data_IF_660148884140
#
_entry.id   IF_660148884140
#
_cell.length_a   1.000
_cell.length_b   1.000
_cell.length_c   1.000
_cell.angle_alpha   90.00
_cell.angle_beta   90.00
_cell.angle_gamma   90.00
#
_symmetry.space_group_name_H-M   'P 1'
#
loop_
_entity.id
_entity.type
_entity.pdbx_description
1 polymer ?
#
# COMPACT_ATOMS: atom_id res chain seq x y z
N UNK A 1 -2.57 20.86 -4.46
CA UNK A 1 -4.24 20.55 -4.38
C UNK A 1 -4.55 19.79 -2.98
N UNK A 2 -5.45 21.46 -2.43
CA UNK A 2 -5.82 20.72 -1.50
C UNK A 2 -5.68 22.25 -0.39
N UNK A 3 -5.66 23.31 -1.11
CA UNK A 3 -5.67 24.04 0.08
C UNK A 3 -6.45 25.00 1.34
N UNK A 4 -8.33 24.12 0.62
CA UNK A 4 -9.01 24.20 1.31
C UNK A 4 -10.03 23.70 2.45
N UNK A 5 -9.86 23.44 3.99
CA UNK A 5 -9.81 22.24 4.63
C UNK A 5 -11.44 21.72 4.26
N UNK A 6 -12.31 22.38 4.34
CA UNK A 6 -13.63 21.66 3.48
C UNK A 6 -13.85 21.24 2.10
N UNK A 7 -13.20 21.70 1.34
CA UNK A 7 -13.02 20.96 0.08
C UNK A 7 -11.91 19.52 0.32
N UNK A 8 -10.84 19.50 1.30
CA UNK A 8 -9.98 18.48 1.90
C UNK A 8 -10.93 17.57 2.07
N UNK A 9 -11.88 17.77 3.02
CA UNK A 9 -12.42 17.18 4.32
C UNK A 9 -13.61 16.20 2.78
N UNK A 10 -14.58 17.31 2.56
CA UNK A 10 -15.04 16.61 1.32
C UNK A 10 -14.93 16.14 0.32
N UNK A 11 -13.94 15.72 -0.26
CA UNK A 11 -13.07 15.08 -1.30
C UNK A 11 -12.81 13.65 -0.62
N UNK A 12 -12.06 13.47 0.62
CA UNK A 12 -11.96 12.62 1.45
C UNK A 12 -13.16 11.88 1.86
N UNK A 13 -14.43 12.74 2.33
CA UNK A 13 -15.54 11.96 2.43
C UNK A 13 -15.97 10.74 1.44
N UNK A 14 -15.81 11.82 0.33
CA UNK A 14 -16.37 11.23 -1.00
C UNK A 14 -15.79 10.17 -1.65
N UNK A 15 -14.37 10.20 -1.47
CA UNK A 15 -13.20 8.92 -1.79
C UNK A 15 -13.74 8.09 -0.70
N UNK A 16 -13.90 8.19 0.28
CA UNK A 16 -14.02 6.88 1.62
C UNK A 16 -15.26 6.10 0.97
N UNK A 17 -16.55 6.82 1.27
CA UNK A 17 -17.50 6.59 0.20
C UNK A 17 -17.75 5.09 -0.83
N UNK A 18 -16.72 6.38 -1.63
CA UNK A 18 -16.39 5.35 -3.11
C UNK A 18 -15.89 4.09 -3.54
N UNK A 19 -14.90 4.07 -2.03
CA UNK A 19 -13.90 2.57 -1.22
C UNK A 19 -14.68 1.83 -0.80
N UNK A 20 -15.87 2.36 0.34
CA UNK A 20 -16.18 1.28 1.62
C UNK A 20 -17.42 0.62 0.23
N UNK A 21 -18.34 1.48 -0.55
CA UNK A 21 -19.40 0.80 -1.23
C UNK A 21 -19.20 0.15 -2.41
N UNK A 22 -18.07 0.85 -3.01
CA UNK A 22 -17.87 -0.13 -4.58
C UNK A 22 -16.98 -0.64 -4.78
N UNK A 23 -15.89 -0.46 -4.29
CA UNK A 23 -14.14 -0.87 -4.31
C UNK A 23 -14.04 -1.54 -3.23
N UNK A 24 -14.08 -1.85 -2.24
CA UNK A 24 -13.40 -2.92 -1.06
C UNK A 24 -13.84 -3.70 -0.23
N UNK A 25 -13.98 -4.77 -0.61
CA UNK A 25 -14.53 -6.24 -0.17
C UNK A 25 -14.75 -6.07 1.37
N UNK A 26 -15.99 -6.91 2.03
CA UNK A 26 -16.15 -6.78 3.66
C UNK A 26 -15.19 -7.83 4.01
N UNK A 27 -13.81 -7.95 4.11
CA UNK A 27 -12.56 -8.56 4.52
C UNK A 27 -11.69 -7.52 5.51
N UNK A 28 -11.21 -7.84 6.27
CA UNK A 28 -10.15 -7.27 7.52
C UNK A 28 -9.26 -6.77 6.60
N UNK A 29 -8.91 -5.60 6.78
CA UNK A 29 -7.80 -4.87 6.39
C UNK A 29 -6.85 -4.09 7.46
N UNK A 30 -5.90 -4.21 6.32
CA UNK A 30 -4.78 -3.32 7.43
C UNK A 30 -4.35 -1.58 6.71
N UNK A 31 -4.42 -1.20 7.69
CA UNK A 31 -2.99 0.62 6.58
C UNK A 31 -1.58 -0.04 7.43
N UNK A 32 -0.94 0.68 5.97
CA UNK A 32 0.57 0.46 5.80
C UNK A 32 0.88 1.97 5.60
N UNK A 33 2.06 2.59 6.13
CA UNK A 33 2.13 3.64 5.90
C UNK A 33 3.72 3.76 5.67
N UNK A 34 4.38 4.13 4.68
CA UNK A 34 5.57 3.96 4.20
C UNK A 34 6.01 5.68 3.79
N UNK A 35 6.75 6.03 4.51
CA UNK A 35 7.59 7.13 4.70
C UNK A 35 9.27 6.83 4.14
N UNK A 36 9.46 8.07 3.10
CA UNK A 36 10.92 8.05 2.72
C UNK A 36 12.08 9.33 3.38
N UNK A 37 13.53 8.83 3.26
CA UNK A 37 14.22 9.89 3.44
C UNK A 37 13.96 11.27 2.66
N UNK A 38 14.38 12.30 3.34
CA UNK A 38 14.41 13.39 3.00
C UNK A 38 14.69 13.75 1.53
N UNK A 39 15.03 13.38 0.94
CA UNK A 39 16.05 13.28 -0.49
C UNK A 39 15.15 12.50 -1.08
N UNK A 40 14.52 11.65 -1.03
CA UNK A 40 14.24 10.64 -1.94
C UNK A 40 12.17 11.53 -1.95
N UNK A 41 12.37 12.16 -0.94
CA UNK A 41 10.82 12.79 -0.85
C UNK A 41 10.76 14.01 -1.74
N UNK A 42 12.27 14.98 -2.42
CA UNK A 42 12.23 15.72 -3.02
C UNK A 42 12.22 15.12 -4.53
N UNK A 43 13.17 13.84 -4.79
CA UNK A 43 12.71 12.58 -6.40
C UNK A 43 11.49 12.59 -6.50
N UNK A 44 10.82 12.09 -5.95
CA UNK A 44 9.42 11.77 -6.01
C UNK A 44 8.49 12.81 -6.23
N UNK A 45 8.68 13.80 -5.54
CA UNK A 45 7.33 15.05 -5.85
C UNK A 45 7.68 15.72 -7.33
N UNK A 46 9.10 15.61 -7.42
CA UNK A 46 9.44 16.32 -9.06
C UNK A 46 9.32 15.04 -9.99
N UNK A 47 9.46 14.19 -9.92
CA UNK A 47 9.53 13.12 -10.95
C UNK A 47 8.23 12.00 -10.95
N UNK A 48 7.60 12.09 -10.38
CA UNK A 48 5.70 11.20 -10.03
C UNK A 48 6.31 9.52 -11.13
N UNK A 49 6.55 9.79 -12.27
CA UNK A 49 6.89 8.39 -12.80
C UNK A 49 7.57 7.54 -11.99
N UNK A 50 8.73 7.61 -12.03
CA UNK A 50 9.50 7.29 -10.76
C UNK A 50 8.82 7.06 -9.56
N UNK A 51 8.39 7.55 -8.75
CA UNK A 51 7.54 7.52 -7.88
C UNK A 51 6.37 6.19 -7.92
N UNK A 52 6.02 6.33 -9.07
CA UNK A 52 5.04 5.39 -9.60
C UNK A 52 5.63 3.63 -10.01
N UNK A 53 6.85 3.58 -10.19
CA UNK A 53 7.31 2.64 -10.19
C UNK A 53 8.17 2.38 -8.66
N UNK A 54 8.33 2.93 -8.01
CA UNK A 54 8.55 2.75 -6.77
C UNK A 54 7.56 1.87 -5.72
N UNK A 55 6.26 2.76 -6.10
CA UNK A 55 4.94 2.23 -5.69
C UNK A 55 5.08 1.09 -5.68
N UNK A 56 5.15 0.29 -7.43
CA UNK A 56 4.65 -1.05 -7.77
C UNK A 56 5.90 -1.85 -7.19
N UNK A 57 7.28 -1.25 -6.65
CA UNK A 57 8.12 -2.16 -5.67
C UNK A 57 7.29 -2.31 -4.50
N UNK A 58 7.13 -1.43 -3.88
CA UNK A 58 6.19 -1.29 -2.43
C UNK A 58 5.45 -2.36 -2.32
N UNK A 59 3.98 -2.57 -3.76
CA UNK A 59 3.22 -3.10 -3.57
C UNK A 59 3.98 -4.48 -3.60
N UNK A 60 4.46 -4.98 -4.59
CA UNK A 60 5.02 -6.28 -4.70
C UNK A 60 5.69 -6.54 -3.83
N UNK A 61 6.33 -6.03 -3.08
CA UNK A 61 7.17 -6.53 -1.53
C UNK A 61 6.62 -7.10 -0.19
N UNK A 62 5.22 -6.47 -0.23
CA UNK A 62 4.01 -6.67 0.80
C UNK A 62 3.10 -7.50 0.28
N UNK A 63 2.69 -7.64 -1.41
CA UNK A 63 2.01 -8.92 -1.94
C UNK A 63 2.55 -9.64 -1.39
N UNK A 64 3.65 -10.28 -1.72
CA UNK A 64 4.48 -11.34 -1.42
C UNK A 64 4.61 -11.70 0.00
N UNK A 65 5.07 -10.82 1.30
CA UNK A 65 4.94 -11.24 2.19
C UNK A 65 3.15 -11.86 2.72
N UNK A 66 2.20 -10.97 2.40
CA UNK A 66 0.81 -11.95 2.42
C UNK A 66 0.83 -13.05 1.85
N UNK A 67 1.08 -13.55 0.92
CA UNK A 67 0.64 -14.68 0.57
C UNK A 67 2.13 -15.07 0.55
N UNK A 68 3.24 -15.52 0.98
CA UNK A 68 4.22 -16.21 1.53
C UNK A 68 3.73 -16.30 3.24
N UNK A 69 3.23 -16.13 3.68
CA UNK A 69 2.54 -15.63 4.84
C UNK A 69 1.34 -16.36 5.15
N UNK A 70 0.58 -16.37 3.98
CA UNK A 70 -1.18 -17.40 4.17
C UNK A 70 -0.43 -18.65 3.82
N UNK A 71 0.64 -18.98 3.72
CA UNK A 71 1.46 -20.73 2.94
C UNK A 71 1.31 -20.80 1.33
N UNK A 72 1.36 -19.52 1.02
CA UNK A 72 0.79 -19.55 -0.77
C UNK A 72 2.29 -19.23 -1.55
N UNK A 73 1.63 -19.28 -2.99
CA UNK A 73 2.50 -18.70 -3.94
C UNK A 73 1.58 -17.98 -5.01
N UNK A 74 2.10 -16.97 -5.47
CA UNK A 74 1.16 -16.00 -6.59
C UNK A 74 0.84 -16.54 -7.20
N UNK A 75 0.90 -17.66 -7.81
CA UNK A 75 -0.09 -18.64 -9.04
C UNK A 75 -1.26 -18.57 -8.58
N UNK A 76 -1.74 -19.03 -7.13
CA UNK A 76 -3.03 -19.43 -6.63
C UNK A 76 -3.38 -18.24 -5.50
N UNK A 77 -2.55 -17.18 -4.98
CA UNK A 77 -3.15 -16.79 -4.18
C UNK A 77 -2.81 -14.89 -4.56
N UNK A 78 -3.54 -14.42 -4.47
CA UNK A 78 -3.73 -12.51 -4.57
C UNK A 78 -4.61 -12.06 -3.38
N UNK A 79 -3.85 -10.66 -3.58
CA UNK A 79 -3.82 -9.84 -2.68
C UNK A 79 -4.59 -8.46 -3.14
N UNK A 80 -4.94 -7.17 -2.27
CA UNK A 80 -5.43 -6.03 -2.75
C UNK A 80 -4.90 -5.18 -2.19
N UNK A 81 -4.68 -3.98 -2.97
CA UNK A 81 -4.50 -2.41 -1.97
C UNK A 81 -5.26 -1.51 -2.62
N UNK A 82 -5.26 -0.46 -1.96
CA UNK A 82 -5.59 1.13 -2.52
C UNK A 82 -4.57 2.06 -1.97
N UNK A 83 -3.96 2.65 -2.36
CA UNK A 83 -3.18 3.47 -2.20
C UNK A 83 -2.99 4.85 -1.89
N UNK A 84 -2.66 5.92 -1.02
CA UNK A 84 -3.37 7.37 -1.06
C UNK A 84 -2.02 7.89 -0.65
N UNK A 85 -1.58 8.60 -2.05
CA UNK A 85 -0.46 8.98 -1.69
C UNK A 85 -0.13 10.65 -1.13
N UNK A 86 0.07 11.03 0.06
CA UNK A 86 0.15 12.17 0.56
C UNK A 86 1.70 12.85 0.53
N UNK A 87 1.28 14.35 0.23
CA UNK A 87 2.57 15.06 -1.19
C UNK A 87 2.90 15.65 0.69
N UNK A 88 1.97 16.43 1.49
CA UNK A 88 2.42 17.05 2.59
C UNK A 88 2.53 16.74 3.87
N UNK A 89 3.16 17.02 5.06
CA UNK A 89 2.60 17.17 6.07
C UNK A 89 1.79 17.93 6.67
N UNK A 90 1.28 17.61 8.48
CA UNK A 90 0.39 18.77 8.84
C UNK A 90 0.73 20.30 8.68
N UNK A 91 2.17 20.69 8.98
CA UNK A 91 2.53 21.29 8.53
C UNK A 91 3.12 22.61 7.09
N UNK A 92 1.82 22.01 6.12
CA UNK A 92 2.38 21.91 4.84
C UNK A 92 3.54 21.98 3.73
N UNK A 93 4.68 21.31 4.90
CA UNK A 93 5.89 21.04 4.44
C UNK A 93 5.70 19.33 3.45
N UNK A 94 6.94 19.44 2.15
CA UNK A 94 7.09 18.53 1.83
C UNK A 94 7.57 17.20 2.06
N UNK A 95 6.17 16.52 2.32
CA UNK A 95 6.20 15.05 3.13
C UNK A 95 5.98 14.09 1.81
N UNK A 96 6.38 13.37 0.81
CA UNK A 96 6.03 12.53 0.27
C UNK A 96 5.62 11.21 0.93
N UNK A 97 4.22 10.78 0.81
CA UNK A 97 4.49 9.15 1.69
C UNK A 97 3.13 8.67 1.23
N UNK A 98 3.03 7.30 1.35
CA UNK A 98 1.73 6.08 1.09
C UNK A 98 1.58 5.58 2.45
N UNK A 99 0.12 6.07 1.83
CA UNK A 99 -0.81 5.30 3.09
C UNK A 99 -1.53 4.25 1.90
N UNK A 100 -0.80 3.30 2.51
CA UNK A 100 -1.91 2.08 1.83
C UNK A 100 -2.90 1.09 2.54
N UNK A 101 -4.00 0.73 2.19
CA UNK A 101 -4.94 -0.10 2.66
C UNK A 101 -4.45 -1.40 1.91
N UNK A 102 -4.34 -2.42 2.35
CA UNK A 102 -4.05 -3.84 1.98
C UNK A 102 -5.31 -4.66 2.49
N UNK A 103 -5.74 -5.49 2.19
CA UNK A 103 -6.88 -6.68 2.79
C UNK A 103 -5.59 -7.35 3.58
N UNK A 104 -6.12 -7.25 4.47
CA UNK A 104 -5.21 -8.53 6.10
C UNK A 104 -5.04 -9.99 5.73
N UNK A 105 -4.69 -10.26 4.62
CA UNK A 105 -4.74 -11.69 4.08
C UNK A 105 -4.88 -11.73 2.56
N UNK A 106 -5.20 -12.79 1.79
CA UNK A 106 -5.30 -13.29 0.04
C UNK A 106 -6.20 -14.27 0.18
N UNK A 107 -6.74 -13.47 -1.22
CA UNK A 107 -7.74 -14.79 -1.69
C UNK A 107 -6.89 -15.74 -2.17
N UNK A 108 -7.09 -16.89 -1.80
CA UNK A 108 -6.89 -17.99 -2.98
C UNK A 108 -7.72 -19.23 -3.39
N UNK A 109 -7.27 -19.22 -5.02
CA UNK A 109 -8.15 -20.11 -5.93
C UNK A 109 -8.34 -21.30 -5.48
N UNK A 110 -9.53 -21.78 -5.86
CA UNK A 110 -9.62 -23.10 -5.29
C UNK A 110 -10.26 -23.83 -6.88
N UNK A 111 -10.39 -25.22 -6.83
CA UNK A 111 -9.96 -26.13 -7.86
C UNK A 111 -11.41 -25.85 -8.72
N UNK A 112 -12.88 -25.11 -8.09
CA UNK A 112 -13.99 -24.74 -9.44
C UNK A 112 -13.99 -23.32 -9.34
N UNK A 113 -12.98 -22.80 -9.60
CA UNK A 113 -12.84 -21.65 -10.08
C UNK A 113 -13.19 -20.46 -8.94
N UNK A 114 -13.88 -20.67 -7.71
CA UNK A 114 -14.07 -19.31 -7.09
C UNK A 114 -12.77 -19.47 -6.00
N UNK A 115 -13.21 -18.30 -5.17
CA UNK A 115 -12.23 -17.91 -4.50
C UNK A 115 -12.31 -17.56 -2.77
N UNK A 116 -11.35 -18.55 -2.19
CA UNK A 116 -11.28 -18.00 -0.49
C UNK A 116 -11.00 -16.61 -0.28
N UNK A 117 -10.99 -16.40 0.75
CA UNK A 117 -10.34 -15.56 1.63
C UNK A 117 -9.23 -16.20 2.92
N UNK A 118 -8.34 -15.77 2.94
CA UNK A 118 -7.61 -16.08 3.80
C UNK A 118 -6.78 -15.27 5.03
N UNK A 119 -7.18 -14.78 6.04
CA UNK A 119 -6.74 -14.15 6.34
C UNK A 119 -5.36 -14.35 7.52
N UNK A 120 -4.50 -13.39 7.20
CA UNK A 120 -3.02 -13.68 7.85
C UNK A 120 -2.83 -12.56 8.74
N UNK A 121 -1.67 -13.32 9.92
CA UNK A 121 -1.68 -12.27 11.36
C UNK A 121 -0.90 -11.43 11.06
N UNK A 122 -1.14 -10.26 11.62
CA UNK A 122 0.14 -9.08 11.79
C UNK A 122 1.46 -9.49 11.58
N UNK A 123 1.86 -8.91 10.83
CA UNK A 123 3.33 -8.67 10.85
C UNK A 123 3.98 -8.27 12.41
N UNK A 124 5.19 -9.48 12.63
CA UNK A 124 5.77 -9.15 13.48
C UNK A 124 7.16 -7.99 13.56
N UNK A 125 7.36 -7.56 14.52
CA UNK A 125 8.60 -6.98 14.27
C UNK A 125 10.07 -7.32 13.17
N UNK A 126 10.43 -8.16 13.54
CA UNK A 126 11.14 -9.13 12.53
C UNK A 126 11.16 -8.77 11.36
N UNK A 127 9.96 -9.43 10.90
CA UNK A 127 9.13 -9.37 9.89
C UNK A 127 9.21 -7.81 9.16
N UNK A 128 8.36 -6.61 9.59
CA UNK A 128 8.72 -5.46 9.44
C UNK A 128 10.22 -5.11 8.74
N UNK A 129 10.90 -5.60 9.76
CA UNK A 129 12.34 -5.12 9.84
C UNK A 129 13.19 -5.57 8.45
N UNK A 130 12.75 -6.98 8.01
CA UNK A 130 13.24 -7.62 7.15
C UNK A 130 12.13 -7.17 5.45
N UNK A 131 11.07 -6.56 5.86
CA UNK A 131 10.29 -5.90 4.73
C UNK A 131 10.60 -4.43 4.43
N UNK A 132 10.99 -3.50 5.35
CA UNK A 132 11.73 -2.61 5.31
C UNK A 132 12.87 -2.71 4.53
N UNK A 133 13.64 -3.26 5.14
CA UNK A 133 15.35 -3.40 4.22
C UNK A 133 15.10 -4.16 2.83
N UNK A 134 14.02 -5.11 2.36
CA UNK A 134 13.65 -5.32 1.14
C UNK A 134 13.27 -4.86 0.26
N UNK A 135 12.53 -3.80 0.99
CA UNK A 135 12.11 -2.68 -0.15
C UNK A 135 13.32 -1.31 -0.19
N UNK A 136 13.93 -0.88 1.00
CA UNK A 136 14.79 -0.20 0.75
C UNK A 136 15.84 -0.60 -0.65
N UNK A 137 16.23 -2.11 -0.29
CA UNK A 137 17.18 -2.52 -1.34
C UNK A 137 16.38 -2.71 -2.78
N UNK A 138 15.28 -3.20 -3.25
CA UNK A 138 14.99 -2.58 -3.97
C UNK A 138 14.56 -1.91 -5.03
N UNK A 139 14.27 -0.55 -3.81
CA UNK A 139 14.28 0.77 -4.31
C UNK A 139 15.34 1.23 -4.67
N UNK A 140 16.52 1.28 -3.74
CA UNK A 140 18.39 1.54 -4.12
C UNK A 140 18.63 0.88 -5.09
N UNK A 141 18.51 -0.37 -5.49
CA UNK A 141 18.34 -1.12 -7.07
C UNK A 141 18.02 -0.67 -8.24
N UNK A 142 16.68 0.04 -7.99
CA UNK A 142 16.02 0.77 -9.28
C UNK A 142 16.22 2.40 -9.47
N UNK A 143 16.07 2.72 -8.45
CA UNK A 143 17.12 4.23 -8.93
C UNK A 143 18.42 4.17 -9.13
#
# INVERSE_FOLDING_TARGET
RGFCPSCGARRMAESAALLVDEVLPEQPMRQWVLSFPFQLRFLFASRPEIMGWVLGIVYRVIATHLVKKAGHTHQVAKTGAVTLIQRFGSALNLNVHFHMLFLDGVYVEQSHGSARFRWVKAPTSPELTQLTHTIAHRVGRYL
#
